data_IF_300389289872
#
_entry.id   IF_300389289872
#
_cell.length_a   1.000
_cell.length_b   1.000
_cell.length_c   1.000
_cell.angle_alpha   90.00
_cell.angle_beta   90.00
_cell.angle_gamma   90.00
#
_symmetry.space_group_name_H-M   'P 1'
#
loop_
_entity.id
_entity.type
_entity.pdbx_description
1 polymer ?
#
# COMPACT_ATOMS: atom_id res chain seq x y z
N UNK A 1 -15.07 -20.99 -15.10
CA UNK A 1 -14.97 -19.57 -14.60
C UNK A 1 -13.56 -19.12 -14.15
N UNK A 2 -12.96 -17.77 -14.50
CA UNK A 2 -11.46 -17.02 -13.98
C UNK A 2 -11.65 -17.58 -12.53
N UNK A 3 -10.00 -17.78 -12.76
CA UNK A 3 -9.69 -18.13 -10.82
C UNK A 3 -9.72 -16.24 -10.13
N UNK A 4 -9.77 -16.79 -8.82
CA UNK A 4 -10.35 -15.44 -8.01
C UNK A 4 -8.98 -14.48 -8.19
N UNK A 5 -7.58 -14.78 -8.64
CA UNK A 5 -6.71 -13.75 -8.78
C UNK A 5 -6.71 -12.96 -10.29
N UNK A 6 -7.36 -13.52 -11.22
CA UNK A 6 -7.91 -13.20 -12.32
C UNK A 6 -8.63 -12.30 -12.06
N UNK A 7 -9.80 -12.49 -11.39
CA UNK A 7 -11.08 -11.84 -11.16
C UNK A 7 -10.51 -10.94 -10.45
N UNK A 8 -10.10 -10.73 -9.45
CA UNK A 8 -9.60 -9.50 -8.29
C UNK A 8 -8.65 -8.61 -9.46
N UNK A 9 -7.78 -8.87 -10.23
CA UNK A 9 -6.60 -8.02 -10.94
C UNK A 9 -7.76 -7.31 -11.84
N UNK A 10 -8.65 -8.36 -12.65
CA UNK A 10 -9.92 -7.68 -13.30
C UNK A 10 -10.49 -6.14 -12.84
N UNK A 11 -10.78 -6.58 -11.67
CA UNK A 11 -11.29 -5.82 -10.84
C UNK A 11 -10.81 -4.69 -10.46
N UNK A 12 -9.81 -4.94 -10.47
CA UNK A 12 -8.69 -3.49 -9.54
C UNK A 12 -8.81 -2.72 -10.91
N UNK A 13 -7.91 -3.52 -12.67
CA UNK A 13 -8.01 -2.85 -13.30
C UNK A 13 -9.25 -1.60 -13.69
N UNK A 14 -10.16 -2.18 -13.97
CA UNK A 14 -11.61 -1.60 -13.97
C UNK A 14 -11.80 -0.42 -13.32
N UNK A 15 -11.47 -0.14 -11.85
CA UNK A 15 -11.75 0.95 -10.77
C UNK A 15 -10.80 1.56 -11.39
N UNK A 16 -9.14 1.28 -11.65
CA UNK A 16 -8.36 2.53 -12.02
C UNK A 16 -8.81 3.33 -12.74
N UNK A 17 -9.44 2.41 -14.34
CA UNK A 17 -10.31 2.98 -15.32
C UNK A 17 -11.44 4.05 -14.61
N UNK A 18 -12.03 3.79 -13.95
CA UNK A 18 -13.10 4.47 -13.40
C UNK A 18 -12.83 5.86 -12.85
N UNK A 19 -11.34 5.51 -11.80
CA UNK A 19 -11.02 6.63 -11.47
C UNK A 19 -10.66 7.64 -12.33
N UNK A 20 -9.84 7.06 -13.54
CA UNK A 20 -9.32 8.22 -14.21
C UNK A 20 -10.77 8.93 -14.93
N UNK A 21 -11.95 8.38 -14.47
CA UNK A 21 -13.24 9.00 -15.52
C UNK A 21 -13.86 9.76 -14.28
N UNK A 22 -13.93 9.49 -13.27
CA UNK A 22 -14.34 9.90 -11.96
C UNK A 22 -14.13 9.47 -10.70
N UNK A 23 -13.40 10.65 -10.03
CA UNK A 23 -12.72 11.08 -9.34
C UNK A 23 -12.95 10.45 -7.69
N UNK A 24 -14.46 9.78 -7.51
CA UNK A 24 -15.08 9.64 -6.03
C UNK A 24 -14.78 7.89 -5.88
N UNK A 25 -14.05 7.54 -6.94
CA UNK A 25 -13.92 6.10 -6.68
C UNK A 25 -12.28 5.50 -5.85
N UNK A 26 -11.90 6.86 -5.97
CA UNK A 26 -11.00 6.88 -4.85
C UNK A 26 -10.49 5.96 -3.88
N UNK A 27 -11.58 6.13 -2.80
CA UNK A 27 -12.08 5.37 -1.31
C UNK A 27 -11.94 3.69 -2.03
N UNK A 28 -12.86 3.18 -2.83
CA UNK A 28 -12.69 2.12 -3.42
C UNK A 28 -11.97 1.04 -3.91
N UNK A 29 -10.91 2.22 -4.43
CA UNK A 29 -9.44 1.54 -4.63
C UNK A 29 -8.66 1.25 -4.08
N UNK A 30 -8.72 1.98 -2.89
CA UNK A 30 -8.12 2.08 -1.46
C UNK A 30 -8.06 0.90 -0.70
N UNK A 31 -9.44 0.87 -0.63
CA UNK A 31 -10.16 -0.69 0.03
C UNK A 31 -9.89 -1.64 -0.46
N UNK A 32 -9.93 -2.11 -1.54
CA UNK A 32 -9.43 -3.14 -2.12
C UNK A 32 -7.95 -3.44 -2.15
N UNK A 33 -7.50 -2.28 -2.59
CA UNK A 33 -5.70 -2.33 -2.53
C UNK A 33 -5.36 -2.91 -1.08
N UNK A 34 -5.75 -2.07 0.08
CA UNK A 34 -5.68 -2.71 1.48
C UNK A 34 -5.86 -3.84 1.17
N UNK A 35 -7.24 -4.60 1.09
CA UNK A 35 -7.88 -5.81 1.74
C UNK A 35 -6.48 -6.82 1.01
N UNK A 36 -5.70 -6.78 -0.26
CA UNK A 36 -5.23 -7.61 -0.99
C UNK A 36 -3.60 -7.15 -0.65
N UNK A 37 -3.30 -6.36 -0.08
CA UNK A 37 -2.07 -6.13 0.69
C UNK A 37 -2.23 -6.58 2.16
N UNK A 38 -3.23 -6.55 3.01
CA UNK A 38 -3.20 -7.17 4.05
C UNK A 38 -2.88 -8.68 4.00
N UNK A 39 -4.09 -9.10 3.01
CA UNK A 39 -3.98 -10.72 2.59
C UNK A 39 -2.35 -11.36 2.15
N UNK A 40 -1.55 -9.89 1.53
CA UNK A 40 -0.44 -10.90 1.26
C UNK A 40 0.49 -10.92 2.53
N UNK A 41 -0.03 -9.82 3.38
CA UNK A 41 1.32 -9.84 4.47
C UNK A 41 0.60 -10.82 5.58
N UNK A 42 -0.74 -11.12 5.81
CA UNK A 42 -1.06 -12.32 6.32
C UNK A 42 -0.63 -14.01 5.60
N UNK A 43 -0.04 -13.94 4.63
CA UNK A 43 1.11 -15.27 4.51
C UNK A 43 1.63 -15.07 4.56
N UNK A 44 2.78 -13.95 5.13
CA UNK A 44 4.22 -13.99 5.08
C UNK A 44 4.43 -13.63 6.80
N UNK A 45 3.55 -13.10 7.35
CA UNK A 45 4.05 -12.63 8.82
C UNK A 45 2.49 -13.96 9.48
N UNK A 46 3.09 -15.18 9.65
CA UNK A 46 2.23 -15.67 10.72
C UNK A 46 1.94 -15.57 12.12
N UNK A 47 0.52 -16.01 12.65
CA UNK A 47 0.08 -15.77 13.93
C UNK A 47 -0.20 -14.14 14.58
N UNK A 48 -0.05 -13.25 13.70
CA UNK A 48 -0.50 -11.86 14.09
C UNK A 48 -2.01 -11.64 13.98
N UNK A 49 -2.43 -10.88 14.52
CA UNK A 49 -3.47 -9.76 14.60
C UNK A 49 -3.65 -8.60 13.94
N UNK A 50 -4.35 -8.77 12.98
CA UNK A 50 -4.38 -7.54 12.24
C UNK A 50 -5.58 -6.54 12.42
N UNK A 51 -5.14 -5.32 11.88
CA UNK A 51 -6.11 -4.39 12.36
C UNK A 51 -5.75 -3.23 10.83
N UNK A 52 -6.89 -2.69 10.47
CA UNK A 52 -7.17 -2.00 9.59
C UNK A 52 -7.49 -0.73 10.44
N UNK A 53 -7.24 0.20 10.61
CA UNK A 53 -7.90 1.32 11.07
C UNK A 53 -8.27 2.10 9.94
N UNK A 54 -9.53 2.68 10.69
CA UNK A 54 -10.98 3.31 9.76
C UNK A 54 -10.48 4.75 9.18
N UNK A 55 -10.51 5.36 8.06
CA UNK A 55 -10.63 6.15 7.35
C UNK A 55 -10.44 7.41 8.02
N UNK A 56 -10.99 7.82 9.24
CA UNK A 56 -11.31 8.47 10.07
C UNK A 56 -10.45 8.74 10.82
N UNK A 57 -9.50 7.92 11.46
CA UNK A 57 -8.08 7.86 12.45
C UNK A 57 -6.81 8.29 11.02
N UNK A 58 -6.90 9.85 11.64
CA UNK A 58 -5.54 10.09 10.89
C UNK A 58 -4.33 9.89 10.92
N UNK A 59 -3.74 9.80 12.57
CA UNK A 59 -3.08 9.08 12.87
C UNK A 59 -2.16 7.26 12.90
N UNK A 60 -3.70 6.71 12.28
CA UNK A 60 -3.36 5.25 12.23
C UNK A 60 -2.54 4.93 10.83
N UNK A 61 -1.63 3.91 11.13
CA UNK A 61 -1.42 3.09 9.32
C UNK A 61 -2.35 2.21 9.22
N UNK A 62 -2.35 2.22 7.90
CA UNK A 62 -3.27 1.49 6.86
C UNK A 62 -3.34 0.37 7.44
N UNK A 63 -2.61 -0.66 8.00
CA UNK A 63 -2.16 -1.91 8.33
C UNK A 63 -1.44 -1.95 9.23
N UNK A 64 -1.97 -2.30 10.36
CA UNK A 64 -0.77 -3.03 11.32
C UNK A 64 -1.20 -4.77 11.82
N UNK A 65 0.29 -4.94 12.29
CA UNK A 65 0.17 -6.78 12.43
C UNK A 65 0.70 -6.55 13.80
N UNK A 66 0.13 -7.28 14.91
CA UNK A 66 0.43 -7.30 16.22
C UNK A 66 0.77 -8.78 16.45
N UNK A 67 1.90 -9.20 17.28
CA UNK A 67 2.31 -10.55 17.58
C UNK A 67 2.68 -10.39 19.16
N UNK A 68 1.85 -11.13 19.77
CA UNK A 68 1.19 -11.02 21.44
C UNK A 68 1.34 -9.29 22.05
N UNK A 69 0.66 -9.18 21.39
CA UNK A 69 -0.01 -7.54 21.72
C UNK A 69 1.20 -6.31 21.45
N UNK A 70 1.86 -6.86 20.43
CA UNK A 70 3.36 -5.43 20.01
C UNK A 70 2.82 -5.76 18.68
N UNK A 71 3.43 -4.21 18.48
CA UNK A 71 3.13 -3.71 16.95
C UNK A 71 4.19 -4.94 16.28
N UNK A 72 4.39 -5.44 15.27
CA UNK A 72 5.81 -5.84 14.46
C UNK A 72 5.71 -5.72 13.33
N UNK A 73 4.37 -5.78 12.58
CA UNK A 73 3.94 -5.16 11.35
C UNK A 73 3.38 -3.98 11.06
N UNK A 74 3.74 -2.75 10.09
CA UNK A 74 3.40 -1.66 9.60
C UNK A 74 3.23 -2.01 8.70
N UNK A 75 2.08 -0.93 7.56
CA UNK A 75 2.16 -0.96 6.10
C UNK A 75 1.00 0.45 5.61
N UNK A 76 1.62 1.04 4.85
CA UNK A 76 0.94 1.84 4.63
C UNK A 76 0.51 1.73 3.07
N UNK A 77 -0.76 2.54 2.31
CA UNK A 77 -0.90 1.80 1.07
C UNK A 77 -1.26 3.24 0.39
N UNK A 78 -0.55 3.09 -0.81
CA UNK A 78 -1.00 4.58 -1.64
C UNK A 78 -1.33 4.35 -3.15
N UNK A 79 -1.84 4.66 -3.03
CA UNK A 79 -3.16 4.45 -4.41
C UNK A 79 -2.93 5.40 -5.73
N UNK A 80 -2.20 6.93 -5.03
CA UNK A 80 -2.16 7.66 -6.13
C UNK A 80 -1.63 6.96 -7.34
N UNK A 81 -2.16 7.65 -8.57
CA UNK A 81 -0.92 7.51 -9.54
C UNK A 81 -0.28 8.61 -10.08
N UNK A 82 1.24 7.84 -10.52
CA UNK A 82 2.15 9.05 -11.08
C UNK A 82 1.80 9.47 -12.56
N UNK A 83 1.97 10.60 -12.50
CA UNK A 83 1.55 11.34 -14.30
C UNK A 83 2.99 11.11 -14.71
N UNK A 84 3.00 10.19 -16.17
CA UNK A 84 4.04 10.13 -16.79
C UNK A 84 5.57 10.28 -15.65
N UNK A 85 5.26 9.14 -14.94
CA UNK A 85 6.50 8.90 -14.02
C UNK A 85 6.89 9.70 -12.78
N UNK A 86 6.05 10.60 -13.07
CA UNK A 86 5.94 11.60 -11.77
C UNK A 86 5.03 12.12 -11.03
N UNK A 87 5.12 12.56 -9.69
CA UNK A 87 4.19 12.21 -8.87
C UNK A 87 3.87 14.37 -9.08
N UNK A 88 3.31 14.47 -8.32
CA UNK A 88 2.90 16.27 -8.36
C UNK A 88 3.06 16.31 -6.45
N UNK A 89 3.23 17.95 -6.55
CA UNK A 89 3.83 18.30 -5.45
C UNK A 89 2.94 17.76 -4.28
N UNK A 90 1.73 18.07 -4.21
CA UNK A 90 1.07 17.64 -3.12
C UNK A 90 0.88 15.96 -2.87
N UNK A 91 1.05 15.38 -3.85
CA UNK A 91 0.94 13.57 -3.76
C UNK A 91 2.60 13.53 -3.33
N UNK A 92 3.48 14.06 -3.80
CA UNK A 92 4.93 13.88 -3.38
C UNK A 92 4.93 13.84 -1.81
N UNK A 93 4.23 15.20 -1.12
CA UNK A 93 4.29 15.97 0.04
C UNK A 93 3.79 14.46 1.34
N UNK A 94 2.46 13.96 0.25
CA UNK A 94 1.87 13.08 0.97
C UNK A 94 2.43 11.97 1.32
N UNK A 95 3.40 11.49 0.16
CA UNK A 95 3.93 9.81 0.32
C UNK A 95 5.01 10.39 1.18
N UNK A 96 6.09 11.69 0.97
CA UNK A 96 6.90 11.93 2.45
C UNK A 96 6.32 11.91 3.86
N UNK A 97 4.74 11.92 4.16
CA UNK A 97 4.20 11.95 5.49
C UNK A 97 4.46 10.53 5.86
N UNK A 98 3.32 9.94 4.66
CA UNK A 98 3.31 8.60 5.20
C UNK A 98 5.03 7.85 5.37
N UNK A 99 6.08 7.94 4.98
CA UNK A 99 7.18 6.96 4.57
C UNK A 99 8.11 7.97 6.06
N UNK A 100 6.99 9.10 6.57
CA UNK A 100 7.52 9.76 7.69
C UNK A 100 7.02 8.45 9.12
N UNK A 101 5.62 8.69 8.82
CA UNK A 101 4.83 7.27 9.86
C UNK A 101 5.80 6.24 9.80
N UNK A 102 6.01 5.61 8.63
CA UNK A 102 6.72 4.43 8.72
C UNK A 102 8.37 4.38 9.81
N UNK A 103 9.16 5.50 9.24
CA UNK A 103 10.03 6.13 9.70
C UNK A 103 9.64 5.72 11.59
N UNK A 104 9.01 6.47 11.89
CA UNK A 104 8.71 6.69 13.13
C UNK A 104 8.03 5.39 14.23
N UNK A 105 7.53 4.35 13.49
CA UNK A 105 6.69 3.26 13.74
C UNK A 105 7.65 2.55 14.54
N UNK A 106 7.31 1.86 15.69
CA UNK A 106 8.22 0.87 16.43
C UNK A 106 8.18 -0.68 15.74
N UNK A 107 7.08 -0.49 14.46
CA UNK A 107 7.21 -1.85 14.14
C UNK A 107 9.02 -2.23 13.48
N UNK A 108 9.01 -3.65 13.30
CA UNK A 108 10.15 -4.30 12.95
C UNK A 108 10.18 -4.64 11.18
N UNK A 109 9.01 -4.97 11.07
CA UNK A 109 8.67 -5.13 9.65
C UNK A 109 7.71 -3.61 9.19
N UNK A 110 8.03 -3.51 7.63
CA UNK A 110 7.65 -1.70 6.87
C UNK A 110 7.13 -2.18 5.89
N UNK A 111 6.15 -1.33 5.50
CA UNK A 111 5.47 -2.04 3.97
C UNK A 111 5.49 -0.56 3.47
N UNK A 112 5.35 -0.21 2.36
CA UNK A 112 4.67 1.00 1.31
C UNK A 112 4.19 -0.25 -0.03
N UNK A 113 2.85 -0.01 -0.20
CA UNK A 113 2.17 -0.63 -1.06
C UNK A 113 1.95 0.48 -2.03
N UNK A 114 1.85 0.36 -2.98
CA UNK A 114 2.00 1.00 -4.53
C UNK A 114 0.75 0.07 -5.18
N UNK A 115 0.10 0.48 -6.18
CA UNK A 115 -0.69 -0.17 -7.37
C UNK A 115 0.17 -0.99 -8.64
N UNK A 116 1.12 -0.30 -9.14
CA UNK A 116 1.71 -0.64 -10.27
C UNK A 116 3.23 -0.52 -10.33
N UNK A 117 3.83 -1.13 -11.32
CA UNK A 117 5.11 -0.81 -11.37
C UNK A 117 5.53 0.47 -11.77
N UNK A 118 5.07 1.27 -12.38
CA UNK A 118 5.30 2.63 -12.70
C UNK A 118 5.13 3.45 -10.87
N UNK A 119 4.42 3.61 -10.61
CA UNK A 119 4.21 3.70 -8.98
C UNK A 119 5.17 3.49 -8.26
N UNK A 120 5.91 2.23 -8.24
CA UNK A 120 6.81 1.89 -7.49
C UNK A 120 7.97 2.52 -8.55
N UNK A 121 8.43 2.47 -9.10
CA UNK A 121 9.48 2.79 -9.96
C UNK A 121 9.76 4.56 -9.72
N UNK A 122 8.48 5.65 -9.44
CA UNK A 122 8.01 6.70 -9.25
C UNK A 122 8.86 7.02 -7.20
N UNK A 123 8.54 6.34 -6.99
CA UNK A 123 8.71 6.04 -5.02
C UNK A 123 10.17 5.65 -5.15
N UNK A 124 10.54 4.42 -5.99
CA UNK A 124 12.21 3.88 -5.68
C UNK A 124 13.26 5.38 -6.07
N UNK A 125 12.77 6.08 -7.67
CA UNK A 125 13.25 7.24 -7.87
C UNK A 125 13.68 8.71 -7.28
N UNK A 126 12.94 8.42 -6.35
CA UNK A 126 12.36 9.73 -5.64
C UNK A 126 13.01 9.80 -4.10
N UNK A 127 12.99 8.47 -3.78
CA UNK A 127 13.64 8.17 -2.04
C UNK A 127 14.56 6.68 -1.60
N UNK A 128 15.00 6.38 -3.16
CA UNK A 128 15.53 4.93 -2.85
C UNK A 128 16.77 4.93 -1.57
N UNK A 129 17.41 6.13 -1.53
CA UNK A 129 18.29 5.78 -0.21
C UNK A 129 18.28 5.56 1.11
N UNK A 130 16.41 6.76 1.78
CA UNK A 130 16.41 6.69 2.40
C UNK A 130 15.37 5.98 3.09
N UNK A 131 14.33 4.46 1.80
CA UNK A 131 13.72 3.68 1.94
C UNK A 131 14.65 2.62 2.36
N UNK A 132 15.88 2.34 1.87
CA UNK A 132 16.81 1.56 1.95
C UNK A 132 17.29 1.48 3.73
N UNK A 133 18.00 2.51 4.15
CA UNK A 133 18.28 3.00 5.35
C UNK A 133 17.18 2.73 6.35
N UNK A 134 16.15 2.70 5.58
CA UNK A 134 15.19 2.86 6.96
C UNK A 134 13.76 1.43 7.15
N UNK A 135 14.73 0.48 5.89
CA UNK A 135 14.37 -0.76 5.86
C UNK A 135 12.84 -0.72 5.38
N UNK A 136 12.30 0.01 4.88
CA UNK A 136 11.31 -0.21 4.57
C UNK A 136 10.97 -0.74 3.23
N UNK A 137 10.53 -1.89 2.47
CA UNK A 137 9.93 -2.54 1.69
C UNK A 137 8.34 -2.28 1.05
N UNK A 138 8.69 -2.10 -0.84
CA UNK A 138 7.76 -1.32 -1.35
C UNK A 138 7.31 -2.34 -2.22
N UNK A 139 5.95 -2.77 -2.25
CA UNK A 139 5.57 -3.61 -2.94
C UNK A 139 4.40 -3.11 -3.90
N UNK A 140 4.17 -3.91 -4.72
CA UNK A 140 2.68 -3.25 -6.04
C UNK A 140 2.00 -4.21 -5.42
N UNK A 141 0.48 -3.72 -5.77
CA UNK A 141 -0.67 -4.63 -5.41
C UNK A 141 -0.41 -5.75 -6.64
N UNK A 142 -0.16 -5.71 -7.58
CA UNK A 142 -0.02 -6.49 -8.72
C UNK A 142 0.74 -7.21 -8.64
N UNK A 143 1.86 -7.28 -7.71
CA UNK A 143 2.30 -8.40 -7.11
C UNK A 143 2.02 -9.20 -6.12
N UNK A 144 1.45 -8.67 -4.74
CA UNK A 144 0.65 -9.22 -4.32
C UNK A 144 -0.53 -10.00 -4.56
N UNK A 145 -1.52 -9.97 -6.50
CA UNK A 145 -2.21 -10.74 -6.60
C UNK A 145 -1.50 -12.03 -7.47
N UNK A 146 -0.31 -11.66 -8.10
CA UNK A 146 0.21 -12.64 -8.69
C UNK A 146 0.55 -13.91 -7.50
N UNK A 147 0.60 -13.77 -6.22
CA UNK A 147 0.96 -15.01 -5.87
C UNK A 147 -0.14 -15.19 -4.16
N UNK A 148 -1.34 -14.37 -4.38
CA UNK A 148 -2.22 -14.90 -3.77
C UNK A 148 -3.41 -15.87 -4.56
#
# INVERSE_FOLDING_TARGET
>A
MPSPEIRDKKELSDLRQKRRECNHLSNDIHDLATKHAKKHLEKIHKNHKWITPSHTNANGADIEGRLNGKLTVQAEVKTMEPKKGIYKSNQKEKIREDLYKLQESSATSKYFFVLDDDSKTAIMDMHKEKLEGLGITVLTINECLKYN
#
